data_IF_883032479616
#
_entry.id   IF_883032479616
#
_cell.length_a   1.000
_cell.length_b   1.000
_cell.length_c   1.000
_cell.angle_alpha   90.00
_cell.angle_beta   90.00
_cell.angle_gamma   90.00
#
_symmetry.space_group_name_H-M   'P 1'
#
loop_
_entity.id
_entity.type
_entity.pdbx_description
1 polymer ?
#
# COMPACT_ATOMS: atom_id res chain seq x y z
N UNK A 1 -55.00 28.13 -0.68
CA UNK A 1 -56.81 27.86 -1.16
C UNK A 1 -56.44 26.02 -1.56
N UNK A 2 -57.24 25.63 -0.27
CA UNK A 2 -58.18 24.35 -0.57
C UNK A 2 -57.62 23.14 -0.80
N UNK A 3 -57.43 21.90 0.21
CA UNK A 3 -58.28 21.55 1.26
C UNK A 3 -58.32 20.11 0.79
N UNK A 4 -57.97 19.49 2.41
CA UNK A 4 -58.19 17.93 3.39
C UNK A 4 -59.12 16.79 2.27
N UNK A 5 -58.93 15.79 2.44
CA UNK A 5 -59.55 14.79 3.05
C UNK A 5 -59.28 13.92 3.78
N UNK A 6 -58.98 13.35 4.58
CA UNK A 6 -59.48 12.18 5.07
C UNK A 6 -60.27 11.31 5.32
N UNK A 7 -60.43 9.93 4.83
CA UNK A 7 -60.97 8.95 5.34
C UNK A 7 -60.45 7.94 6.07
N UNK A 8 -60.95 7.26 7.25
CA UNK A 8 -60.72 6.16 7.87
C UNK A 8 -61.80 5.43 8.02
N UNK A 9 -61.82 3.98 8.47
CA UNK A 9 -62.69 3.05 8.60
C UNK A 9 -62.46 1.88 9.31
N UNK A 10 -62.80 1.91 10.24
CA UNK A 10 -62.71 0.37 10.98
C UNK A 10 -63.05 -0.70 10.82
N UNK A 11 -62.74 -2.05 11.00
CA UNK A 11 -63.27 -3.09 10.77
C UNK A 11 -62.93 -4.66 11.42
N UNK A 12 -63.58 -4.68 13.01
CA UNK A 12 -63.30 -5.60 14.05
C UNK A 12 -63.82 -6.99 13.90
N UNK A 13 -62.74 -7.68 14.18
CA UNK A 13 -63.24 -9.42 15.26
C UNK A 13 -64.00 -10.29 14.54
N UNK A 14 -63.48 -11.59 14.90
CA UNK A 14 -63.86 -12.51 15.20
C UNK A 14 -63.27 -13.98 15.61
N UNK A 15 -63.18 -14.50 17.14
CA UNK A 15 -62.07 -15.59 17.61
C UNK A 15 -62.95 -16.78 17.17
N UNK A 16 -62.13 -18.05 16.77
CA UNK A 16 -62.68 -19.22 16.90
C UNK A 16 -61.75 -20.29 17.60
N UNK A 17 -61.29 -20.89 18.64
CA UNK A 17 -60.71 -21.55 19.20
C UNK A 17 -61.11 -23.04 18.55
N UNK A 18 -60.14 -24.15 18.34
CA UNK A 18 -60.63 -25.50 18.48
C UNK A 18 -59.47 -26.20 18.64
N UNK A 19 -59.21 -26.92 19.31
CA UNK A 19 -58.23 -27.68 20.30
C UNK A 19 -58.40 -28.96 19.39
N UNK A 20 -56.75 -29.68 19.16
CA UNK A 20 -57.03 -30.60 18.70
C UNK A 20 -55.60 -31.27 18.92
N UNK A 21 -55.08 -32.59 20.30
CA UNK A 21 -53.72 -33.13 20.49
C UNK A 21 -52.78 -33.81 19.53
N UNK A 22 -51.78 -33.51 19.94
CA UNK A 22 -50.33 -34.75 19.74
C UNK A 22 -50.01 -35.44 18.50
N UNK A 23 -48.83 -34.95 18.19
CA UNK A 23 -47.65 -35.71 17.42
C UNK A 23 -46.01 -35.45 17.50
N UNK A 24 -45.38 -36.01 18.21
CA UNK A 24 -44.03 -35.89 18.29
C UNK A 24 -43.66 -35.82 17.20
N UNK A 25 -42.41 -34.91 16.68
CA UNK A 25 -41.06 -35.15 16.09
C UNK A 25 -40.43 -34.29 16.31
N UNK A 26 -39.34 -34.38 16.74
CA UNK A 26 -38.03 -33.46 16.73
C UNK A 26 -37.52 -33.61 15.21
N UNK A 27 -37.71 -32.35 14.74
CA UNK A 27 -36.31 -32.10 14.05
C UNK A 27 -36.02 -30.24 13.93
N UNK A 28 -35.00 -30.62 14.52
CA UNK A 28 -34.02 -29.39 15.34
C UNK A 28 -33.23 -29.20 13.58
N UNK A 29 -33.67 -28.15 13.31
CA UNK A 29 -32.91 -27.25 11.86
C UNK A 29 -31.87 -26.06 12.29
N UNK A 30 -30.80 -27.02 12.53
CA UNK A 30 -29.29 -25.87 12.61
C UNK A 30 -29.02 -25.44 11.79
N UNK A 31 -29.83 -24.26 11.23
CA UNK A 31 -28.81 -23.21 9.99
C UNK A 31 -28.31 -22.10 10.67
N UNK A 32 -27.29 -22.53 10.96
CA UNK A 32 -26.19 -21.32 11.14
C UNK A 32 -25.17 -21.70 11.04
N UNK A 33 -24.10 -21.66 10.22
CA UNK A 33 -22.83 -22.16 9.78
C UNK A 33 -22.06 -22.11 8.75
N UNK A 34 -22.28 -21.97 7.60
CA UNK A 34 -22.33 -21.80 6.27
C UNK A 34 -21.45 -21.21 5.44
N UNK A 35 -20.91 -19.69 5.77
CA UNK A 35 -20.35 -19.07 5.06
C UNK A 35 -19.06 -18.78 5.35
N UNK A 36 -18.65 -19.33 6.49
CA UNK A 36 -16.96 -19.49 6.43
C UNK A 36 -16.00 -20.42 5.53
N UNK A 37 -16.78 -21.91 5.99
CA UNK A 37 -15.71 -23.01 4.81
C UNK A 37 -15.78 -22.80 3.71
N UNK A 38 -16.42 -21.62 2.75
CA UNK A 38 -16.50 -21.84 1.61
C UNK A 38 -15.54 -20.70 0.90
N UNK A 39 -15.45 -19.44 1.85
CA UNK A 39 -13.98 -18.54 1.79
C UNK A 39 -12.90 -19.42 2.09
N UNK A 40 -12.84 -20.09 3.01
CA UNK A 40 -11.24 -20.71 3.49
C UNK A 40 -10.76 -21.58 2.09
N UNK A 41 -11.68 -22.26 1.73
CA UNK A 41 -11.75 -23.51 0.28
C UNK A 41 -10.85 -22.65 -0.86
N UNK A 42 -11.86 -20.96 -1.12
CA UNK A 42 -11.60 -20.80 -2.01
C UNK A 42 -10.14 -20.26 -2.02
N UNK A 43 -9.58 -19.58 -0.93
CA UNK A 43 -8.06 -19.20 -0.53
C UNK A 43 -7.10 -20.59 -0.52
N UNK A 44 -7.52 -22.00 -0.76
CA UNK A 44 -6.51 -22.62 -0.23
C UNK A 44 -5.56 -22.72 -1.95
N UNK A 45 -3.99 -22.76 -1.68
CA UNK A 45 -3.35 -22.36 -2.55
C UNK A 45 -3.72 -23.64 -3.54
N UNK A 46 -4.13 -24.80 -3.73
CA UNK A 46 -4.44 -25.14 -5.25
C UNK A 46 -5.80 -24.81 -5.98
N UNK A 47 -6.32 -23.83 -5.07
CA UNK A 47 -7.77 -22.64 -6.15
C UNK A 47 -7.25 -21.63 -6.17
N UNK A 48 -5.81 -21.27 -6.09
CA UNK A 48 -5.54 -20.17 -6.22
C UNK A 48 -5.26 -20.12 -8.14
N UNK A 49 -5.27 -18.82 -8.63
CA UNK A 49 -5.39 -18.28 -10.11
C UNK A 49 -4.18 -17.77 -10.30
N UNK A 50 -2.86 -18.26 -9.91
CA UNK A 50 -1.66 -18.06 -10.50
C UNK A 50 -1.03 -17.76 -11.40
N UNK A 51 -0.74 -16.63 -12.11
CA UNK A 51 0.09 -16.87 -13.79
C UNK A 51 0.83 -18.20 -13.67
N UNK A 52 1.79 -18.73 -12.60
CA UNK A 52 2.10 -20.22 -13.18
C UNK A 52 1.19 -21.21 -11.97
N UNK A 53 1.32 -21.90 -12.58
CA UNK A 53 0.30 -23.18 -11.26
C UNK A 53 1.42 -23.51 -10.52
N UNK A 54 1.02 -23.44 -9.05
CA UNK A 54 2.03 -23.89 -8.15
C UNK A 54 2.88 -22.92 -7.80
N UNK A 55 3.24 -21.95 -8.11
CA UNK A 55 4.34 -20.53 -8.39
C UNK A 55 3.44 -19.45 -8.17
N UNK A 56 3.87 -18.48 -6.98
CA UNK A 56 3.97 -16.93 -6.94
C UNK A 56 5.05 -16.08 -7.47
N UNK A 57 4.42 -15.20 -8.66
CA UNK A 57 4.74 -14.33 -9.12
C UNK A 57 5.22 -13.26 -8.71
N UNK A 58 5.62 -12.62 -8.03
CA UNK A 58 5.86 -11.25 -6.77
C UNK A 58 6.85 -10.27 -7.80
N UNK A 59 6.50 -9.22 -7.89
CA UNK A 59 7.19 -8.36 -8.94
C UNK A 59 7.39 -6.80 -7.89
N UNK A 60 8.53 -6.47 -8.09
CA UNK A 60 9.02 -4.67 -6.99
C UNK A 60 9.68 -4.16 -8.52
N UNK A 61 9.62 -2.93 -8.22
CA UNK A 61 11.10 -1.65 -8.78
C UNK A 61 12.38 -2.10 -8.68
N UNK A 62 13.09 -1.75 -10.00
CA UNK A 62 14.52 -2.12 -9.79
C UNK A 62 15.37 -0.72 -10.13
N UNK A 63 15.97 -0.23 -9.42
CA UNK A 63 16.32 -0.81 -8.02
C UNK A 63 15.36 -0.91 -6.73
N UNK A 64 15.64 -1.76 -6.25
CA UNK A 64 14.93 -2.19 -4.98
C UNK A 64 15.64 -1.21 -3.95
N UNK A 65 15.64 -0.93 -3.15
CA UNK A 65 15.84 0.51 -2.04
C UNK A 65 15.71 -0.28 -0.56
N UNK A 66 16.60 -0.30 0.17
CA UNK A 66 16.88 -0.20 1.67
C UNK A 66 16.20 0.98 1.97
N UNK A 67 15.29 0.71 2.71
CA UNK A 67 15.19 -0.46 4.36
C UNK A 67 13.98 -1.63 3.51
N UNK A 68 13.10 -1.28 2.32
CA UNK A 68 12.30 -2.09 1.76
C UNK A 68 12.62 -3.37 1.29
N UNK A 69 13.86 -3.10 0.31
CA UNK A 69 14.49 -4.55 0.17
C UNK A 69 16.09 -4.12 0.29
N UNK A 70 16.45 -5.15 1.64
CA UNK A 70 17.92 -5.09 2.07
C UNK A 70 18.82 -6.35 2.04
N UNK A 71 18.54 -7.07 0.65
CA UNK A 71 19.12 -8.78 0.67
C UNK A 71 20.80 -8.72 -0.12
N UNK A 72 21.37 -7.32 -0.01
CA UNK A 72 22.57 -7.54 -0.76
C UNK A 72 22.65 -7.87 -2.63
N UNK A 73 23.79 -8.17 -2.78
CA UNK A 73 24.06 -9.15 -4.01
C UNK A 73 23.81 -10.47 -4.20
N UNK A 74 22.51 -10.99 -4.65
CA UNK A 74 22.34 -12.11 -4.70
C UNK A 74 21.91 -12.80 -6.16
N UNK A 75 21.16 -13.79 -6.40
CA UNK A 75 20.91 -14.70 -7.45
C UNK A 75 21.36 -13.73 -8.83
N UNK A 76 20.37 -13.70 -9.57
CA UNK A 76 20.70 -13.33 -10.93
C UNK A 76 19.83 -11.18 -11.13
N UNK A 77 19.44 -11.23 -10.19
CA UNK A 77 19.03 -10.41 -9.76
C UNK A 77 19.97 -8.80 -10.05
N UNK A 78 19.59 -8.33 -11.23
CA UNK A 78 20.35 -7.19 -11.69
C UNK A 78 19.93 -6.18 -11.31
N UNK A 79 19.43 -5.41 -10.13
CA UNK A 79 19.50 -3.74 -9.58
C UNK A 79 20.32 -3.00 -9.62
N UNK A 80 20.46 -2.15 -9.75
CA UNK A 80 21.18 -0.74 -9.52
C UNK A 80 21.55 -1.02 -8.00
N UNK A 81 21.03 -1.18 -7.01
CA UNK A 81 21.96 -1.09 -5.85
C UNK A 81 21.75 -2.86 -4.88
N UNK A 82 21.42 -3.35 -5.61
CA UNK A 82 22.04 -5.10 -6.20
C UNK A 82 21.22 -5.30 -4.72
N UNK A 83 20.27 -5.12 -4.15
CA UNK A 83 18.81 -5.64 -3.28
C UNK A 83 18.25 -6.51 -3.88
N UNK A 84 18.99 -8.33 -3.96
CA UNK A 84 18.20 -9.13 -3.92
C UNK A 84 17.29 -9.75 -3.39
N UNK A 85 15.52 -9.42 -3.84
CA UNK A 85 14.39 -10.02 -3.37
C UNK A 85 14.07 -11.02 -3.13
N UNK A 86 15.31 -11.87 -3.12
CA UNK A 86 14.98 -13.78 -2.88
C UNK A 86 15.85 -13.68 -1.16
N UNK A 87 16.23 -13.12 -0.70
CA UNK A 87 16.96 -12.86 0.42
C UNK A 87 16.63 -12.66 1.60
N UNK A 88 14.69 -12.14 1.14
CA UNK A 88 13.60 -12.24 2.73
C UNK A 88 14.16 -10.42 3.65
N UNK A 89 14.55 -10.05 2.82
CA UNK A 89 15.53 -8.87 4.01
C UNK A 89 14.87 -7.53 3.31
N UNK A 90 14.49 -7.05 4.51
CA UNK A 90 13.77 -5.86 4.10
C UNK A 90 12.39 -5.69 4.41
N UNK A 91 11.71 -4.68 4.59
CA UNK A 91 10.33 -4.28 5.15
C UNK A 91 9.32 -4.91 4.14
N UNK A 92 9.38 -4.49 2.59
CA UNK A 92 8.41 -5.31 1.93
C UNK A 92 8.67 -5.98 1.33
N UNK A 93 10.14 -6.84 1.16
CA UNK A 93 10.48 -8.15 1.19
C UNK A 93 9.70 -9.32 2.34
N UNK A 94 10.25 -8.87 3.41
CA UNK A 94 9.23 -9.61 4.12
C UNK A 94 7.82 -9.50 4.23
N UNK A 95 7.27 -8.34 4.20
CA UNK A 95 6.03 -8.06 3.73
C UNK A 95 5.61 -9.19 2.67
N UNK A 96 6.48 -9.39 1.49
CA UNK A 96 5.57 -10.02 0.42
C UNK A 96 5.78 -11.46 0.92
N UNK A 97 7.11 -11.97 1.22
CA UNK A 97 7.24 -13.33 1.72
C UNK A 97 6.44 -13.56 2.93
N UNK A 98 5.72 -12.71 3.83
CA UNK A 98 4.49 -13.34 4.76
C UNK A 98 3.10 -13.14 4.26
N UNK A 99 2.88 -12.93 2.86
CA UNK A 99 1.37 -12.42 2.22
C UNK A 99 1.80 -14.12 1.62
N UNK A 100 2.86 -14.46 1.19
CA UNK A 100 3.13 -15.81 0.11
C UNK A 100 2.73 -16.83 1.45
N UNK A 101 3.70 -16.77 2.40
CA UNK A 101 3.15 -17.74 3.30
C UNK A 101 1.80 -18.08 3.28
N UNK A 102 1.04 -16.94 3.98
CA UNK A 102 -0.33 -17.41 3.95
C UNK A 102 -0.97 -17.52 2.82
N UNK A 103 -1.06 -17.35 1.91
CA UNK A 103 -1.28 -17.86 0.41
C UNK A 103 -0.75 -19.46 -0.02
N UNK A 104 0.20 -19.98 1.54
CA UNK A 104 0.36 -21.39 1.19
C UNK A 104 1.66 -22.13 0.49
N UNK A 105 2.43 -20.73 -0.31
CA UNK A 105 3.52 -20.58 -1.15
C UNK A 105 4.80 -20.67 0.07
N UNK A 106 5.71 -21.59 -0.27
CA UNK A 106 7.03 -21.61 -0.27
C UNK A 106 7.67 -20.20 -0.63
N UNK A 107 8.65 -20.18 -0.23
CA UNK A 107 10.01 -19.43 -0.64
C UNK A 107 10.42 -20.14 -1.93
N UNK A 108 10.60 -21.24 -1.88
CA UNK A 108 11.06 -21.72 -3.33
C UNK A 108 10.34 -22.07 -4.25
N UNK A 109 8.95 -21.73 -4.11
CA UNK A 109 7.51 -21.32 -5.36
C UNK A 109 7.25 -19.90 -5.39
N UNK A 110 8.35 -19.09 -4.90
CA UNK A 110 7.94 -17.17 -4.98
C UNK A 110 9.08 -16.96 -6.23
N UNK A 111 8.56 -16.31 -7.47
CA UNK A 111 9.33 -16.07 -8.35
C UNK A 111 9.48 -14.44 -8.53
N UNK A 112 10.42 -13.53 -8.56
CA UNK A 112 10.37 -12.52 -8.45
C UNK A 112 10.95 -12.05 -10.20
N UNK A 113 9.84 -10.75 -10.25
CA UNK A 113 9.93 -9.98 -11.62
C UNK A 113 10.31 -8.53 -10.99
N UNK A 114 10.71 -7.76 -12.28
CA UNK A 114 10.86 -6.25 -11.90
C UNK A 114 10.37 -5.73 -12.92
N UNK A 115 9.40 -4.43 -12.52
CA UNK A 115 8.66 -3.86 -13.09
C UNK A 115 8.89 -2.15 -12.40
N UNK A 116 9.00 -1.11 -13.51
CA UNK A 116 9.55 0.12 -13.19
C UNK A 116 8.10 0.29 -12.51
N UNK A 117 8.30 1.74 -11.17
CA UNK A 117 6.62 1.89 -10.41
C UNK A 117 5.95 2.25 -11.55
N UNK A 118 5.81 2.92 -12.33
CA UNK A 118 4.89 4.24 -12.91
C UNK A 118 4.72 3.00 -14.01
N UNK A 119 4.91 1.94 -14.10
CA UNK A 119 4.15 0.30 -14.68
C UNK A 119 3.43 -0.17 -14.66
N UNK A 120 3.74 -0.40 -13.36
CA UNK A 120 2.97 -1.23 -12.44
C UNK A 120 1.53 -1.28 -11.55
N UNK A 121 1.01 0.14 -12.05
CA UNK A 121 -0.62 0.46 -12.06
C UNK A 121 -0.91 0.79 -13.63
N UNK A 122 -0.35 0.79 -14.43
CA UNK A 122 -1.17 0.71 -15.83
C UNK A 122 -2.34 -0.05 -16.01
N UNK A 123 -3.07 0.55 -17.14
CA UNK A 123 -4.11 -0.81 -17.80
C UNK A 123 -3.42 -1.62 -18.54
N UNK A 124 -4.21 -2.78 -18.30
CA UNK A 124 -3.51 -4.06 -19.25
C UNK A 124 -3.26 -5.21 -18.09
N UNK A 125 -2.92 -6.28 -18.78
CA UNK A 125 -2.45 -7.58 -18.38
C UNK A 125 -1.12 -7.14 -17.26
N UNK A 126 -1.16 -7.88 -16.25
CA UNK A 126 0.04 -7.64 -15.32
C UNK A 126 1.31 -9.48 -15.53
N UNK A 127 2.28 -9.25 -15.75
CA UNK A 127 3.56 -10.49 -15.62
C UNK A 127 3.41 -10.67 -14.45
N UNK A 128 2.83 -10.20 -13.25
CA UNK A 128 3.08 -10.48 -11.69
C UNK A 128 1.65 -10.94 -11.34
N UNK A 129 1.68 -11.53 -10.13
CA UNK A 129 0.76 -11.94 -9.13
C UNK A 129 -0.09 -10.96 -8.49
N UNK A 130 1.18 -9.96 -7.93
CA UNK A 130 1.43 -9.11 -7.54
C UNK A 130 2.70 -8.12 -7.18
N UNK A 131 2.31 -6.55 -6.88
CA UNK A 131 3.46 -6.27 -6.63
C UNK A 131 3.54 -5.17 -5.92
N UNK A 132 4.61 -4.40 -5.33
CA UNK A 132 4.62 -4.15 -4.54
C UNK A 132 6.22 -3.16 -4.11
N UNK A 133 6.01 -1.80 -4.14
CA UNK A 133 7.19 -0.97 -4.15
C UNK A 133 6.47 0.46 -3.22
N UNK A 134 6.22 0.67 -2.62
CA UNK A 134 5.15 1.80 -1.84
C UNK A 134 4.00 2.10 -2.32
N UNK A 135 3.07 1.28 -3.31
CA UNK A 135 2.40 1.80 -3.92
C UNK A 135 1.49 2.61 -2.84
N UNK A 136 0.82 3.56 -2.96
CA UNK A 136 -0.40 4.59 -2.33
C UNK A 136 -1.92 3.70 -3.09
N UNK A 137 -3.02 3.79 -2.02
CA UNK A 137 -4.41 3.66 -2.62
C UNK A 137 -4.30 4.53 -3.20
N UNK A 138 -5.05 5.11 -4.47
CA UNK A 138 -6.10 5.84 -4.75
C UNK A 138 -6.88 5.87 -5.83
N UNK A 139 -8.17 6.66 -6.04
CA UNK A 139 -9.05 6.23 -6.78
C UNK A 139 -8.71 6.27 -8.39
N UNK A 140 -7.36 6.83 -8.67
CA UNK A 140 -7.37 6.83 -10.07
C UNK A 140 -6.72 5.73 -10.31
N UNK A 141 -5.75 5.16 -9.22
CA UNK A 141 -5.22 3.82 -9.44
C UNK A 141 -6.21 2.56 -9.79
N UNK A 142 -7.04 2.98 -8.70
CA UNK A 142 -8.52 1.59 -8.46
C UNK A 142 -9.17 1.54 -9.79
N UNK A 143 -8.83 2.46 -10.79
CA UNK A 143 -9.70 2.57 -12.06
C UNK A 143 -9.04 1.50 -13.04
N UNK A 144 -7.53 1.05 -12.59
CA UNK A 144 -6.66 0.34 -14.03
C UNK A 144 -6.04 -0.84 -13.50
N UNK A 145 -6.40 -0.86 -11.70
CA UNK A 145 -5.55 -2.19 -11.12
C UNK A 145 -6.82 -2.49 -10.14
N UNK A 146 -6.37 -3.54 -9.42
CA UNK A 146 -6.93 -3.75 -8.47
C UNK A 146 -5.92 -3.25 -7.16
N UNK A 147 -6.14 -2.49 -6.08
CA UNK A 147 -5.31 -2.44 -4.93
C UNK A 147 -5.81 -3.27 -3.53
N UNK A 148 -4.81 -4.04 -3.19
CA UNK A 148 -5.36 -4.91 -1.68
C UNK A 148 -5.39 -4.16 -0.72
N UNK A 149 -5.95 -4.41 0.62
CA UNK A 149 -6.01 -3.67 1.71
C UNK A 149 -4.58 -3.35 2.14
N UNK A 150 -4.46 -2.20 2.72
CA UNK A 150 -3.21 -1.51 3.13
C UNK A 150 -2.28 -2.16 3.85
N UNK A 151 -1.15 -2.55 3.65
CA UNK A 151 0.37 -3.32 5.07
C UNK A 151 0.37 -1.89 5.33
N UNK A 152 0.73 -0.99 5.23
CA UNK A 152 1.12 0.74 5.94
C UNK A 152 0.59 1.74 5.57
N UNK A 153 1.12 3.01 6.78
CA UNK A 153 0.50 4.04 6.58
C UNK A 153 1.98 5.09 6.59
N UNK A 154 1.99 5.83 5.18
CA UNK A 154 2.80 6.67 5.42
C UNK A 154 2.70 8.06 5.47
N UNK A 155 3.47 9.03 5.67
CA UNK A 155 3.52 10.71 5.61
C UNK A 155 4.61 11.23 4.54
N UNK A 156 4.28 12.09 4.15
CA UNK A 156 5.15 12.67 3.05
C UNK A 156 6.12 13.74 3.71
N UNK A 157 7.49 13.45 3.68
CA UNK A 157 8.12 14.04 3.55
C UNK A 157 9.02 15.34 2.85
N UNK A 158 10.07 16.25 3.14
CA UNK A 158 11.23 17.06 2.87
C UNK A 158 12.44 16.69 2.58
N UNK A 159 13.28 15.85 2.09
CA UNK A 159 13.96 15.47 2.32
C UNK A 159 15.57 17.09 1.42
N UNK A 160 16.55 17.34 1.93
CA UNK A 160 17.86 18.35 1.67
C UNK A 160 19.20 18.00 2.38
N UNK A 161 19.93 18.40 1.55
CA UNK A 161 21.46 18.49 2.06
C UNK A 161 21.72 19.24 3.34
N UNK A 162 22.25 18.48 3.90
CA UNK A 162 22.68 19.82 5.37
C UNK A 162 23.54 20.68 5.27
N UNK A 163 22.88 21.84 5.80
CA UNK A 163 23.46 23.46 5.88
C UNK A 163 22.84 24.27 4.79
N UNK A 164 21.60 23.69 4.19
CA UNK A 164 21.01 24.30 3.26
C UNK A 164 20.18 25.10 3.67
N UNK A 165 19.67 26.23 2.82
CA UNK A 165 18.70 27.32 3.38
C UNK A 165 17.39 26.49 4.29
N UNK A 166 16.55 25.70 3.10
CA UNK A 166 15.89 25.10 3.00
C UNK A 166 15.32 24.10 4.41
N UNK A 167 16.29 23.60 4.86
CA UNK A 167 16.80 22.84 6.35
C UNK A 167 16.17 23.56 7.74
N UNK A 168 15.89 25.15 7.30
CA UNK A 168 14.83 26.06 8.37
C UNK A 168 13.45 26.50 8.26
N UNK A 169 13.07 25.35 7.13
CA UNK A 169 11.64 25.73 7.14
C UNK A 169 11.17 24.92 8.01
N UNK A 170 9.56 25.90 8.58
CA UNK A 170 9.35 25.18 9.63
C UNK A 170 7.85 25.08 9.50
N UNK A 171 7.35 25.64 8.16
CA UNK A 171 6.08 25.54 7.65
C UNK A 171 6.30 24.99 5.98
N UNK A 172 5.01 24.50 5.32
CA UNK A 172 4.85 24.18 3.86
C UNK A 172 5.20 25.52 3.31
N UNK A 173 4.56 26.66 3.94
CA UNK A 173 4.99 28.05 3.50
C UNK A 173 5.88 28.57 2.72
N UNK A 174 7.21 28.06 3.83
CA UNK A 174 8.97 28.51 3.62
C UNK A 174 8.89 27.34 2.65
N UNK A 175 8.60 26.15 2.10
CA UNK A 175 9.04 25.94 1.49
C UNK A 175 8.75 26.20 -0.06
N UNK A 176 7.28 27.10 -0.40
CA UNK A 176 7.50 27.24 -1.47
C UNK A 176 8.41 28.28 -2.60
N UNK A 177 8.88 29.03 -2.19
CA UNK A 177 10.52 29.67 -2.77
C UNK A 177 11.47 28.66 -3.86
N UNK A 178 11.75 27.44 -2.88
CA UNK A 178 12.57 26.48 -2.95
C UNK A 178 12.49 25.75 -4.16
N UNK A 179 13.32 24.91 -4.65
CA UNK A 179 13.26 24.45 -5.80
C UNK A 179 13.24 22.56 -5.69
N UNK A 180 12.19 22.03 -5.93
CA UNK A 180 11.75 20.99 -5.27
C UNK A 180 11.75 19.95 -6.10
N UNK A 181 12.30 18.48 -5.68
CA UNK A 181 12.46 17.44 -7.12
C UNK A 181 11.16 16.21 -6.60
N UNK A 182 11.02 15.50 -7.18
CA UNK A 182 10.23 14.61 -7.44
C UNK A 182 10.35 13.77 -8.36
N UNK A 183 9.68 12.17 -7.78
CA UNK A 183 9.63 10.65 -9.26
C UNK A 183 8.21 11.76 -9.55
N UNK A 184 7.70 11.01 -10.98
CA UNK A 184 6.82 10.96 -11.54
C UNK A 184 5.52 10.24 -11.18
N UNK A 185 4.48 10.77 -11.06
CA UNK A 185 3.24 9.67 -11.09
C UNK A 185 3.35 9.14 -9.60
N UNK A 186 4.20 9.94 -8.57
CA UNK A 186 3.84 9.11 -7.03
C UNK A 186 2.76 9.94 -6.40
N UNK A 187 2.48 10.13 -5.29
CA UNK A 187 1.30 10.84 -4.29
C UNK A 187 2.52 12.03 -4.06
N UNK A 188 3.35 12.02 -4.11
CA UNK A 188 4.48 13.23 -3.69
C UNK A 188 4.52 14.09 -4.61
N UNK A 189 4.27 13.93 -5.74
CA UNK A 189 3.84 14.98 -7.27
C UNK A 189 3.16 15.72 -6.74
N UNK A 190 1.68 14.98 -6.63
CA UNK A 190 0.71 15.60 -6.16
C UNK A 190 0.51 16.36 -5.28
N UNK A 191 0.88 15.91 -3.83
CA UNK A 191 1.49 16.86 -2.59
C UNK A 191 2.01 17.94 -2.94
N UNK A 192 3.05 17.86 -3.78
CA UNK A 192 4.34 19.05 -4.02
C UNK A 192 2.99 20.05 -4.71
N UNK A 193 2.54 19.79 -5.80
CA UNK A 193 1.09 20.43 -6.67
C UNK A 193 0.35 21.12 -5.78
N UNK A 194 -0.61 20.63 -4.76
CA UNK A 194 -1.57 20.44 -4.12
C UNK A 194 -1.90 21.05 -2.72
N UNK A 195 -0.56 20.83 -2.17
CA UNK A 195 -0.18 21.10 -0.74
C UNK A 195 0.82 22.19 -0.28
N UNK A 196 2.24 21.94 -0.24
CA UNK A 196 2.86 22.72 -0.61
C UNK A 196 2.92 24.07 -1.95
N UNK A 197 2.34 23.69 -2.82
CA UNK A 197 2.00 24.61 -4.41
C UNK A 197 3.17 25.55 -4.11
N UNK A 198 4.35 25.22 -4.71
CA UNK A 198 5.49 26.39 -4.55
C UNK A 198 5.59 27.12 -6.16
N UNK A 199 6.50 28.34 -5.88
CA UNK A 199 6.07 29.67 -7.05
C UNK A 199 6.95 28.86 -7.81
N UNK A 200 7.57 27.66 -8.71
CA UNK A 200 7.90 27.69 -9.25
C UNK A 200 7.71 25.72 -9.43
N UNK A 201 7.25 25.31 -10.97
CA UNK A 201 7.32 24.09 -11.35
C UNK A 201 8.64 23.05 -10.35
N UNK A 202 8.06 22.13 -9.91
CA UNK A 202 8.84 20.80 -9.05
C UNK A 202 9.72 20.65 -10.23
N UNK A 203 11.25 19.78 -10.31
CA UNK A 203 11.58 19.02 -11.33
C UNK A 203 11.28 17.79 -11.03
N UNK A 204 10.85 16.90 -12.17
CA UNK A 204 9.90 16.03 -12.04
C UNK A 204 10.92 15.16 -12.96
N UNK A 205 11.24 13.66 -12.12
CA UNK A 205 12.38 12.51 -12.80
C UNK A 205 12.05 11.19 -12.70
N UNK A 206 12.19 10.57 -13.24
CA UNK A 206 11.50 9.46 -13.88
C UNK A 206 11.55 8.46 -12.88
N UNK A 207 12.47 8.54 -11.97
CA UNK A 207 12.95 7.58 -10.15
C UNK A 207 13.13 8.50 -9.61
N UNK A 208 13.31 7.95 -7.76
CA UNK A 208 14.10 8.51 -6.86
C UNK A 208 14.99 8.48 -6.81
N UNK A 209 15.90 7.62 -7.51
CA UNK A 209 17.41 7.85 -7.61
C UNK A 209 17.79 8.88 -8.47
N UNK A 210 17.36 9.44 -9.95
CA UNK A 210 17.60 10.20 -10.69
C UNK A 210 17.21 11.93 -9.51
N UNK A 211 16.48 11.94 -8.50
CA UNK A 211 16.15 13.05 -8.07
C UNK A 211 16.89 12.75 -6.76
N UNK A 212 17.38 11.80 -6.41
CA UNK A 212 18.21 12.10 -5.04
C UNK A 212 19.79 12.28 -5.74
N UNK A 213 19.94 12.20 -6.92
CA UNK A 213 21.26 12.53 -7.67
C UNK A 213 21.43 13.57 -8.19
N UNK A 214 20.04 14.36 -8.47
CA UNK A 214 19.91 15.80 -8.32
C UNK A 214 20.13 17.21 -7.07
N UNK A 215 19.30 16.06 -6.57
CA UNK A 215 19.76 16.86 -5.05
C UNK A 215 21.03 16.61 -4.58
N UNK A 216 21.78 15.68 -4.24
CA UNK A 216 23.37 15.54 -4.28
C UNK A 216 23.74 16.53 -5.31
N UNK A 217 23.76 16.70 -6.37
CA UNK A 217 24.35 18.06 -7.28
C UNK A 217 23.85 19.01 -6.79
N UNK A 218 23.07 19.44 -6.10
CA UNK A 218 22.52 20.80 -5.87
C UNK A 218 21.59 21.07 -7.14
N UNK A 219 21.07 20.43 -7.81
CA UNK A 219 20.15 20.59 -8.89
C UNK A 219 18.57 20.97 -8.59
N UNK A 220 18.58 20.82 -7.26
CA UNK A 220 16.93 21.06 -6.67
C UNK A 220 17.44 20.84 -4.74
N UNK A 221 16.92 21.98 -4.18
CA UNK A 221 16.77 22.19 -2.86
C UNK A 221 16.38 21.17 -1.83
N UNK A 222 15.36 20.68 -2.14
CA UNK A 222 14.33 19.28 -1.55
C UNK A 222 14.22 18.55 -2.61
N UNK A 223 13.85 16.97 -2.10
CA UNK A 223 13.55 15.84 -2.48
C UNK A 223 12.26 16.02 -1.87
N UNK A 224 10.87 15.85 -2.31
CA UNK A 224 9.48 15.49 -1.87
C UNK A 224 9.39 13.76 -1.95
N UNK A 225 9.30 13.18 -0.92
CA UNK A 225 9.16 11.40 -1.02
C UNK A 225 8.81 11.12 0.18
N UNK A 226 7.88 9.76 0.34
CA UNK A 226 7.54 9.38 1.44
C UNK A 226 8.44 9.07 2.72
N UNK A 227 7.84 9.78 4.24
CA UNK A 227 8.75 9.87 5.10
C UNK A 227 10.20 8.34 5.35
N UNK A 228 9.91 7.30 5.59
CA UNK A 228 10.67 6.22 5.28
C UNK A 228 11.97 6.73 4.14
N UNK A 229 11.30 6.77 3.15
CA UNK A 229 12.11 6.86 1.79
C UNK A 229 13.04 7.98 2.49
N UNK A 230 12.14 9.81 2.29
CA UNK A 230 13.03 10.90 3.25
C UNK A 230 14.45 10.25 3.96
N UNK A 231 13.80 9.19 5.08
CA UNK A 231 14.95 8.95 6.18
C UNK A 231 16.18 8.37 5.92
N UNK A 232 15.78 7.48 4.96
CA UNK A 232 16.70 6.39 4.42
C UNK A 232 18.06 7.27 3.44
N UNK A 233 17.50 8.52 2.71
CA UNK A 233 18.28 9.17 1.86
C UNK A 233 18.70 9.81 2.60
N UNK A 234 18.37 10.55 3.60
CA UNK A 234 19.34 12.04 5.17
C UNK A 234 20.00 10.72 6.13
N UNK A 235 19.81 9.54 5.98
CA UNK A 235 20.93 9.04 7.09
C UNK A 235 21.82 7.74 6.78
N UNK A 236 20.97 7.36 5.72
CA UNK A 236 21.50 5.69 5.31
C UNK A 236 22.34 6.00 4.03
N UNK A 237 21.66 6.87 3.56
CA UNK A 237 22.49 7.01 2.16
C UNK A 237 24.13 7.81 1.68
N UNK A 238 25.01 7.25 1.39
CA UNK A 238 26.03 8.15 1.10
C UNK A 238 26.36 9.35 1.00
N UNK A 239 25.44 9.77 0.47
CA UNK A 239 25.30 11.43 -0.36
C UNK A 239 25.02 12.38 1.06
N UNK A 240 24.12 11.80 1.77
CA UNK A 240 23.67 12.30 3.86
C UNK A 240 22.81 13.48 3.36
N UNK A 241 22.26 13.50 4.16
CA UNK A 241 20.90 14.77 4.34
C UNK A 241 20.48 15.08 5.59
N UNK A 242 19.31 15.66 5.36
CA UNK A 242 18.29 16.06 6.53
C UNK A 242 17.04 15.96 6.70
N UNK A 243 16.11 15.45 7.47
CA UNK A 243 14.61 15.44 6.91
C UNK A 243 14.37 17.04 7.22
N UNK A 244 14.02 17.70 6.61
CA UNK A 244 13.59 19.05 6.88
C UNK A 244 11.73 18.87 7.65
N UNK A 245 11.34 18.40 7.08
CA UNK A 245 10.07 17.73 7.92
C UNK A 245 8.97 17.09 7.26
N UNK A 246 8.22 16.08 8.14
CA UNK A 246 6.84 16.00 7.28
C UNK A 246 5.58 16.31 7.22
N UNK A 247 4.82 15.74 6.16
CA UNK A 247 3.36 16.31 6.55
C UNK A 247 2.44 15.72 5.72
N UNK A 248 1.39 15.53 6.18
CA UNK A 248 -0.12 14.71 5.54
C UNK A 248 -0.27 15.07 3.78
N UNK A 249 0.05 14.16 2.86
CA UNK A 249 -0.12 14.27 1.52
C UNK A 249 -1.94 15.01 1.47
N UNK A 250 -2.44 14.74 -0.02
CA UNK A 250 -3.42 15.36 -0.43
C UNK A 250 -4.71 14.77 -0.06
N UNK A 251 -4.74 13.61 0.54
CA UNK A 251 -6.02 12.77 1.45
C UNK A 251 -5.75 12.63 2.65
N UNK A 252 -4.22 12.49 3.29
CA UNK A 252 -4.33 12.40 4.56
C UNK A 252 -2.78 11.75 4.61
N UNK A 253 -2.43 10.34 5.39
CA UNK A 253 -1.38 9.61 5.00
C UNK A 253 -1.77 8.77 3.87
N UNK A 254 -0.62 8.51 3.13
CA UNK A 254 -0.53 7.63 2.21
C UNK A 254 -0.43 6.25 2.73
N UNK A 255 -1.91 5.33 2.08
CA UNK A 255 -2.31 3.95 2.62
C UNK A 255 -1.43 3.01 1.68
N UNK A 256 -0.45 2.14 1.80
CA UNK A 256 0.57 1.55 0.54
C UNK A 256 -0.52 -0.08 0.38
N UNK A 257 -0.53 -0.20 -0.56
CA UNK A 257 -1.39 -1.36 -0.96
C UNK A 257 -0.11 -2.47 -2.06
N UNK A 258 -0.32 -3.70 -1.72
CA UNK A 258 -0.15 -4.53 -3.19
C UNK A 258 -0.75 -4.40 -4.27
N UNK A 259 -0.20 -4.07 -5.41
CA UNK A 259 -1.39 -3.83 -6.79
C UNK A 259 -1.45 -5.56 -7.81
N UNK A 260 -2.70 -5.58 -7.73
CA UNK A 260 -3.23 -6.66 -8.92
C UNK A 260 -3.71 -6.85 -10.42
N UNK A 261 -3.32 -7.07 -10.86
CA UNK A 261 -4.30 -6.83 -12.16
C UNK A 261 -5.74 -6.54 -11.57
N UNK A 262 -6.42 -5.68 -12.72
CA UNK A 262 -7.55 -5.54 -12.70
C UNK A 262 -8.51 -6.65 -12.27
N UNK A 263 -9.61 -6.77 -11.55
CA UNK A 263 -10.59 -7.62 -11.15
C UNK A 263 -9.78 -9.12 -11.23
N UNK A 264 -8.37 -9.16 -10.30
CA UNK A 264 -8.00 -10.14 -9.76
C UNK A 264 -8.51 -11.34 -9.22
N UNK A 265 -8.60 -12.69 -9.48
CA UNK A 265 -8.76 -13.55 -8.11
C UNK A 265 -7.89 -13.79 -6.99
N UNK A 266 -6.81 -13.46 -7.15
CA UNK A 266 -6.62 -13.54 -6.10
C UNK A 266 -6.65 -12.47 -5.05
N UNK A 267 -7.19 -11.26 -5.80
CA UNK A 267 -7.57 -9.34 -4.60
C UNK A 267 -8.22 -10.13 -3.26
N UNK A 268 -9.24 -10.88 -2.82
CA UNK A 268 -10.28 -11.46 -1.98
C UNK A 268 -9.12 -12.36 -0.83
N UNK A 269 -8.15 -13.38 -1.48
CA UNK A 269 -7.42 -14.17 -1.13
C UNK A 269 -5.95 -13.27 -0.48
N UNK A 270 -5.83 -12.26 -0.68
CA UNK A 270 -4.51 -11.14 -0.65
C UNK A 270 -4.73 -10.44 0.78
N UNK A 271 -6.03 -10.00 0.56
CA UNK A 271 -6.70 -9.16 1.44
C UNK A 271 -6.74 -9.74 2.86
N UNK A 272 -7.30 -10.73 2.64
CA UNK A 272 -7.50 -11.83 3.87
C UNK A 272 -5.74 -12.53 4.37
N UNK A 273 -5.16 -12.96 3.26
CA UNK A 273 -3.66 -12.66 4.29
C UNK A 273 -3.31 -11.55 4.81
N UNK A 274 -3.09 -10.06 4.26
CA UNK A 274 -3.12 -9.14 5.15
C UNK A 274 -3.88 -8.97 6.39
N UNK A 275 -4.82 -9.11 6.26
CA UNK A 275 -5.65 -9.36 7.54
C UNK A 275 -5.81 -10.14 8.84
N UNK A 276 -4.88 -11.59 8.32
CA UNK A 276 -4.17 -12.50 8.79
C UNK A 276 -2.84 -11.91 9.56
N UNK A 277 -2.52 -11.50 9.00
CA UNK A 277 -1.26 -10.53 9.41
C UNK A 277 -1.21 -9.44 10.15
N UNK A 278 -2.04 -8.52 10.14
CA UNK A 278 -2.62 -7.96 11.13
C UNK A 278 -2.99 -8.14 12.51
N UNK A 279 -3.89 -9.28 12.39
CA UNK A 279 -4.51 -9.80 13.46
C UNK A 279 -3.48 -10.43 14.40
N UNK A 280 -3.22 -11.17 13.67
CA UNK A 280 -1.84 -12.12 14.95
C UNK A 280 -0.54 -11.15 15.00
N UNK A 281 -0.22 -9.46 14.88
CA UNK A 281 0.75 -8.92 14.85
C UNK A 281 2.02 -9.26 14.01
N UNK A 282 2.24 -9.87 13.15
CA UNK A 282 3.47 -10.53 12.13
C UNK A 282 3.75 -9.36 11.31
N UNK A 283 2.78 -8.42 10.90
CA UNK A 283 2.76 -6.91 10.48
C UNK A 283 3.50 -5.83 11.00
N UNK A 284 3.26 -5.84 12.35
CA UNK A 284 3.77 -4.92 12.96
C UNK A 284 4.88 -5.53 13.77
N UNK A 285 5.02 -6.58 13.83
CA UNK A 285 6.54 -7.27 14.09
C UNK A 285 7.28 -6.86 12.76
N UNK A 286 7.15 -7.05 11.48
CA UNK A 286 8.19 -6.66 10.49
C UNK A 286 8.42 -5.55 10.76
N UNK A 287 7.54 -4.08 10.93
CA UNK A 287 7.48 -3.09 10.45
C UNK A 287 8.29 -2.52 11.79
N UNK A 288 8.10 -2.83 13.28
CA UNK A 288 8.94 -3.00 13.93
C UNK A 288 10.69 -3.33 13.28
N UNK A 289 10.73 -4.62 12.88
CA UNK A 289 12.25 -4.64 12.87
C UNK A 289 12.92 -4.01 11.95
N UNK A 290 12.05 -3.49 10.99
CA UNK A 290 12.84 -3.21 9.43
C UNK A 290 12.89 -1.47 9.45
N UNK A 291 11.62 -0.79 10.24
CA UNK A 291 11.47 0.63 10.30
C UNK A 291 11.24 1.26 11.96
N UNK A 292 11.95 0.90 12.80
CA UNK A 292 12.10 1.26 14.14
C UNK A 292 12.75 1.87 14.03
N UNK A 293 14.14 2.42 12.85
CA UNK A 293 15.34 3.00 13.42
C UNK A 293 14.53 4.72 13.14
N UNK A 294 13.42 4.83 12.11
CA UNK A 294 12.69 5.79 11.52
C UNK A 294 12.34 6.43 12.84
N UNK A 295 12.97 7.35 13.55
CA UNK A 295 12.51 8.75 14.57
C UNK A 295 11.24 9.74 13.96
N UNK A 296 10.59 10.26 14.49
CA UNK A 296 10.00 11.15 13.80
C UNK A 296 10.28 12.17 13.62
N UNK A 297 10.22 13.43 12.51
CA UNK A 297 10.96 14.64 11.87
C UNK A 297 9.79 15.80 12.35
N UNK A 298 9.92 16.51 12.73
CA UNK A 298 9.15 17.74 12.56
C UNK A 298 7.76 17.75 11.88
N UNK A 299 6.75 18.00 12.12
CA UNK A 299 5.40 18.57 11.54
C UNK A 299 5.46 19.31 10.41
N UNK A 300 5.46 20.38 9.52
CA UNK A 300 5.64 21.19 8.68
C UNK A 300 3.92 21.24 8.83
N UNK A 301 2.80 22.54 8.86
CA UNK A 301 1.68 23.18 8.75
C UNK A 301 1.60 23.86 7.04
#
# INVERSE_FOLDING_TARGET
MRTFLAIAATGLALLAAACGSSGTSSESSSAAGGGGSSAANACAKDSLQTLQPGKLTISTDNPAYTPYFAGGPGHDWKGEFNNDPYADKGFEDAVAYAVADRLGFTADEVTWTATPFNQSFKPGPKNFDYYLAQVSITPQRQQSVDLSDPYYAATQAVVALKGKPITKATSLADLKSFKLGVEIGTTSADAISSVIAPDTEPNVYNRTRDATQALDNGQIDGLVVDFPTAYYIAFVDPGGGTVVGQFSGTGGEDQWALVLDKDSPLTPCVNQAIASLKSDGTLAAIEKKWLSDIVGAPVLH
#
